data_IF_472856223673
#
_entry.id   IF_472856223673
#
_cell.length_a   1.000
_cell.length_b   1.000
_cell.length_c   1.000
_cell.angle_alpha   90.00
_cell.angle_beta   90.00
_cell.angle_gamma   90.00
#
_symmetry.space_group_name_H-M   'P 1'
#
loop_
_entity.id
_entity.type
_entity.pdbx_description
1 polymer ?
#
# COMPACT_ATOMS: atom_id res chain seq x y z
N UNK A 1 25.45 -2.27 8.43
CA UNK A 1 24.45 -3.34 8.22
C UNK A 1 23.36 -3.61 9.22
N UNK A 2 22.58 -2.88 9.11
CA UNK A 2 20.90 -3.68 10.40
C UNK A 2 20.17 -4.89 9.44
N UNK A 3 20.14 -5.67 10.17
CA UNK A 3 18.86 -6.48 10.32
C UNK A 3 17.31 -6.04 11.49
N UNK A 4 16.34 -6.02 10.29
CA UNK A 4 15.31 -5.70 10.72
C UNK A 4 14.12 -6.99 10.62
N UNK A 5 13.43 -7.19 11.61
CA UNK A 5 13.25 -8.50 11.51
C UNK A 5 11.08 -7.56 11.77
N UNK A 6 10.71 -8.35 11.00
CA UNK A 6 9.14 -7.25 10.56
C UNK A 6 8.95 -7.26 11.83
N UNK A 7 8.58 -8.62 13.04
CA UNK A 7 7.63 -8.90 14.16
C UNK A 7 8.33 -7.41 14.78
N UNK A 8 9.13 -7.47 14.89
CA UNK A 8 9.93 -6.17 15.80
C UNK A 8 9.42 -4.52 15.07
N UNK A 9 8.60 -4.70 13.98
CA UNK A 9 8.12 -3.55 13.57
C UNK A 9 6.85 -3.10 13.94
N UNK A 10 6.50 -2.07 14.68
CA UNK A 10 5.14 -1.91 15.22
C UNK A 10 3.81 -1.81 14.04
N UNK A 11 2.61 -2.45 13.97
CA UNK A 11 2.14 -2.22 13.02
C UNK A 11 0.97 -1.11 13.84
N UNK A 12 1.15 -0.18 12.80
CA UNK A 12 -0.14 1.04 13.12
C UNK A 12 -1.07 1.15 12.50
N UNK A 13 -2.20 1.01 13.44
CA UNK A 13 -3.42 1.20 12.60
C UNK A 13 -3.79 2.55 11.75
N UNK A 14 -4.33 1.97 10.68
CA UNK A 14 -4.96 2.99 9.28
C UNK A 14 -6.16 3.47 9.33
N UNK A 15 -6.56 2.31 9.98
CA UNK A 15 -8.30 2.21 9.31
C UNK A 15 -9.14 3.65 9.31
N UNK A 16 -8.69 4.80 10.31
CA UNK A 16 -9.37 6.04 9.99
C UNK A 16 -8.74 6.95 9.32
N UNK A 17 -7.59 7.18 8.85
CA UNK A 17 -7.22 7.75 8.25
C UNK A 17 -7.99 7.96 6.43
N UNK A 18 -7.93 8.89 6.07
CA UNK A 18 -9.05 9.50 4.76
C UNK A 18 -8.71 8.63 3.48
N UNK A 19 -7.42 8.13 3.59
CA UNK A 19 -7.16 7.20 2.19
C UNK A 19 -7.85 5.96 2.45
N UNK A 20 -7.78 5.40 3.22
CA UNK A 20 -8.91 3.66 3.55
C UNK A 20 -10.24 3.68 3.59
N UNK A 21 -10.53 3.11 3.49
CA UNK A 21 -12.34 2.62 3.69
C UNK A 21 -12.51 1.11 3.35
N UNK A 22 -13.59 0.26 4.28
CA UNK A 22 -14.16 -1.23 3.99
C UNK A 22 -13.83 -2.08 4.98
N UNK A 23 -12.67 -1.79 5.89
CA UNK A 23 -12.57 -2.33 6.75
C UNK A 23 -10.94 -2.07 7.60
N UNK A 24 -10.48 -2.98 8.13
CA UNK A 24 -9.39 -2.57 9.01
C UNK A 24 -8.06 -2.43 8.18
N UNK A 25 -7.20 -1.34 7.90
CA UNK A 25 -5.89 -1.42 7.69
C UNK A 25 -5.01 -1.21 8.47
N UNK A 26 -3.82 -1.62 8.50
CA UNK A 26 -2.39 -1.78 9.35
C UNK A 26 -1.45 -1.44 8.64
N UNK A 27 -0.31 -0.79 9.18
CA UNK A 27 1.10 -0.34 8.85
C UNK A 27 2.21 -0.39 9.28
N UNK A 28 3.34 -1.46 8.77
CA UNK A 28 4.41 -1.65 9.38
C UNK A 28 5.75 -0.95 8.18
N UNK A 29 6.22 0.42 9.13
CA UNK A 29 7.00 0.70 8.10
C UNK A 29 8.66 0.25 8.65
N UNK A 30 9.05 -0.51 7.77
CA UNK A 30 10.25 -1.58 7.99
C UNK A 30 11.41 -0.53 7.75
N UNK A 31 11.38 0.11 6.68
CA UNK A 31 12.50 0.88 6.28
C UNK A 31 12.10 1.97 6.20
N UNK A 32 12.43 3.03 6.31
CA UNK A 32 11.87 4.81 6.04
C UNK A 32 12.62 5.28 6.54
N UNK A 33 12.50 7.08 6.55
CA UNK A 33 12.87 8.16 7.50
C UNK A 33 13.40 8.28 8.67
N UNK A 34 13.92 8.33 9.30
CA UNK A 34 15.99 8.72 9.33
C UNK A 34 16.58 7.41 8.88
N UNK A 35 16.16 6.19 8.56
CA UNK A 35 17.17 5.60 8.70
C UNK A 35 18.10 5.22 7.26
N UNK A 36 17.30 5.84 6.16
CA UNK A 36 17.43 6.13 5.04
C UNK A 36 16.89 7.20 4.30
N UNK A 37 17.97 7.48 3.50
CA UNK A 37 16.91 8.75 2.16
C UNK A 37 16.50 8.27 1.20
N UNK A 38 16.99 6.84 0.67
CA UNK A 38 16.42 6.32 -0.47
C UNK A 38 15.14 5.28 -0.74
N UNK A 39 15.18 4.81 0.64
CA UNK A 39 13.50 3.84 0.60
C UNK A 39 12.58 4.61 1.49
N UNK A 40 11.43 4.17 1.09
CA UNK A 40 9.79 3.92 1.67
C UNK A 40 9.83 2.58 1.49
N UNK A 41 10.07 1.62 2.64
CA UNK A 41 10.12 0.20 2.29
C UNK A 41 8.72 0.36 3.61
N UNK A 42 7.34 -0.33 3.44
CA UNK A 42 6.35 -0.41 4.29
C UNK A 42 5.37 -1.69 3.66
N UNK A 43 5.21 -2.46 4.88
CA UNK A 43 4.18 -3.41 5.18
C UNK A 43 2.84 -2.86 5.14
N UNK A 44 1.79 -3.00 4.24
CA UNK A 44 0.02 -2.51 4.50
C UNK A 44 -0.85 -3.79 4.58
N UNK A 45 -1.19 -3.87 5.60
CA UNK A 45 -2.22 -5.01 4.99
C UNK A 45 -3.60 -4.48 5.65
N UNK A 46 -4.38 -4.98 4.44
CA UNK A 46 -5.95 -4.92 4.19
C UNK A 46 -6.89 -5.76 4.73
N UNK A 47 -7.54 -5.69 5.61
CA UNK A 47 -8.09 -6.74 6.27
C UNK A 47 -9.98 -7.04 5.27
N UNK A 48 -10.44 -8.12 5.67
CA UNK A 48 -11.55 -8.13 4.89
C UNK A 48 -12.18 -7.35 3.84
N UNK A 49 -11.53 -7.10 3.03
CA UNK A 49 -11.82 -6.08 1.47
C UNK A 49 -11.83 -5.11 1.74
N UNK A 50 -10.81 -4.13 2.63
CA UNK A 50 -10.50 -2.85 2.99
C UNK A 50 -9.89 -2.50 1.98
N UNK A 51 -9.80 -1.50 1.16
CA UNK A 51 -9.09 -0.47 0.27
C UNK A 51 -8.57 0.57 0.58
N UNK A 52 -8.19 1.14 -0.78
CA UNK A 52 -7.87 2.80 -0.43
C UNK A 52 -8.47 3.13 -1.88
N UNK A 53 -8.83 4.69 -1.59
CA UNK A 53 -9.17 5.53 -2.83
C UNK A 53 -8.21 5.77 -3.88
N UNK A 54 -8.73 5.90 -4.80
CA UNK A 54 -8.00 6.32 -6.13
C UNK A 54 -6.74 7.39 -5.38
N UNK A 55 -5.65 8.01 -5.66
CA UNK A 55 -4.40 8.42 -5.75
C UNK A 55 -3.59 8.65 -6.12
N UNK A 56 -2.34 9.72 -6.03
CA UNK A 56 -0.97 9.22 -7.14
C UNK A 56 -0.31 9.76 -6.59
N UNK A 57 1.19 9.32 -6.66
CA UNK A 57 2.28 9.29 -5.75
C UNK A 57 3.22 10.43 -7.18
N UNK A 58 4.37 10.99 -6.13
CA UNK A 58 5.47 12.23 -7.35
C UNK A 58 6.22 11.38 -7.33
N UNK A 59 6.66 10.18 -7.12
CA UNK A 59 7.45 8.92 -7.63
C UNK A 59 6.85 7.52 -7.79
N UNK A 60 7.78 6.59 -8.57
CA UNK A 60 7.18 5.30 -8.83
C UNK A 60 6.57 4.39 -7.88
N UNK A 61 6.16 3.60 -7.41
CA UNK A 61 5.80 2.98 -6.68
C UNK A 61 5.76 1.08 -7.06
N UNK A 62 6.51 0.51 -5.87
CA UNK A 62 6.05 -0.97 -6.11
C UNK A 62 5.42 -1.13 -5.35
N UNK A 63 4.72 -2.32 -5.54
CA UNK A 63 3.66 -3.29 -4.54
C UNK A 63 4.11 -4.39 -5.07
N UNK A 64 4.41 -5.55 -3.77
CA UNK A 64 5.00 -6.67 -3.82
C UNK A 64 4.00 -7.59 -3.01
N UNK A 65 3.25 -8.14 -3.54
CA UNK A 65 2.04 -9.21 -2.65
C UNK A 65 2.63 -9.99 -2.30
N UNK A 66 2.54 -10.41 -0.61
CA UNK A 66 3.27 -11.25 -0.06
C UNK A 66 2.30 -12.36 0.68
N UNK A 67 0.89 -11.82 0.84
CA UNK A 67 0.09 -12.55 1.24
C UNK A 67 -1.84 -12.43 0.87
N UNK A 68 -2.56 -13.11 0.62
CA UNK A 68 -3.82 -13.06 0.37
C UNK A 68 -4.25 -12.90 -0.91
N UNK A 69 -5.07 -11.97 -1.51
CA UNK A 69 -6.15 -11.80 -2.72
C UNK A 69 -6.35 -10.26 -2.12
N UNK A 70 -5.82 -9.55 -3.39
CA UNK A 70 -5.81 -8.18 -3.35
C UNK A 70 -5.99 -8.27 -5.27
N UNK A 71 -6.85 -6.58 -5.03
CA UNK A 71 -6.69 -5.89 -6.07
C UNK A 71 -6.14 -4.29 -6.51
N UNK A 72 -5.01 -4.42 -7.86
CA UNK A 72 -4.65 -3.21 -8.02
C UNK A 72 -5.10 -2.40 -9.33
N UNK A 73 -5.79 -1.42 -9.47
CA UNK A 73 -6.59 -0.68 -10.22
C UNK A 73 -6.14 0.71 -10.80
N UNK A 74 -6.14 0.94 -11.68
CA UNK A 74 -5.93 2.43 -12.91
C UNK A 74 -7.57 3.03 -12.81
N UNK A 75 -7.55 4.02 -13.87
CA UNK A 75 -8.77 4.60 -14.33
C UNK A 75 -9.35 3.79 -15.49
N UNK A 76 -8.65 2.76 -15.74
CA UNK A 76 -9.41 1.48 -17.17
C UNK A 76 -9.02 0.39 -16.68
N UNK A 77 -8.17 0.10 -15.53
CA UNK A 77 -8.28 -1.34 -15.48
C UNK A 77 -8.31 -2.01 -14.19
N UNK A 78 -8.80 -3.07 -13.62
CA UNK A 78 -8.99 -3.52 -12.56
C UNK A 78 -7.87 -4.53 -12.38
N UNK A 79 -7.29 -4.90 -11.83
CA UNK A 79 -6.44 -6.38 -11.78
C UNK A 79 -6.14 -7.36 -10.58
N UNK A 80 -6.47 -8.87 -10.46
CA UNK A 80 -6.42 -9.28 -9.36
C UNK A 80 -4.39 -9.97 -9.24
N UNK A 81 -4.16 -9.41 -7.73
CA UNK A 81 -2.80 -9.42 -7.24
C UNK A 81 -3.04 -10.98 -6.13
N UNK A 82 -1.79 -11.92 -6.61
CA UNK A 82 -1.80 -12.66 -5.50
C UNK A 82 -0.32 -12.75 -4.89
N UNK A 83 0.07 -13.48 -4.05
CA UNK A 83 1.04 -13.79 -3.48
C UNK A 83 1.89 -13.60 -4.57
N UNK A 84 3.36 -12.86 -4.60
CA UNK A 84 4.44 -13.49 -5.45
C UNK A 84 4.15 -12.15 -6.76
N UNK A 85 3.29 -12.01 -6.79
CA UNK A 85 2.58 -10.89 -7.88
C UNK A 85 3.33 -9.28 -7.49
N UNK A 86 4.31 -8.82 -8.68
CA UNK A 86 4.64 -7.30 -8.54
C UNK A 86 3.85 -6.63 -9.33
N UNK A 87 3.09 -4.97 -8.88
CA UNK A 87 2.53 -3.88 -9.38
C UNK A 87 3.58 -2.85 -9.48
N UNK A 88 4.10 -2.35 -10.66
CA UNK A 88 4.87 -1.27 -11.20
C UNK A 88 4.19 -0.17 -11.06
N UNK A 89 3.71 0.29 -10.55
CA UNK A 89 2.79 2.09 -10.56
C UNK A 89 3.45 3.08 -11.22
N UNK A 90 3.64 3.75 -12.15
CA UNK A 90 4.53 5.13 -12.49
C UNK A 90 4.17 6.09 -12.03
N UNK A 91 5.12 6.84 -11.66
CA UNK A 91 4.57 8.30 -10.68
C UNK A 91 3.43 9.27 -11.71
N UNK A 92 2.71 9.89 -10.93
CA UNK A 92 1.75 10.44 -11.26
C UNK A 92 0.31 9.87 -11.93
N UNK A 93 0.69 8.06 -11.57
CA UNK A 93 -0.55 7.19 -12.11
C UNK A 93 -1.69 6.97 -11.35
N UNK A 94 -3.12 7.47 -11.21
CA UNK A 94 -3.97 7.34 -10.87
C UNK A 94 -4.72 6.13 -10.65
N UNK A 95 -4.45 5.33 -9.21
CA UNK A 95 -4.52 4.36 -8.87
C UNK A 95 -5.44 3.51 -7.62
N UNK A 96 -5.74 3.29 -7.40
CA UNK A 96 -6.23 2.15 -6.02
C UNK A 96 -5.56 0.77 -5.66
N UNK A 97 -5.42 -0.16 -4.68
CA UNK A 97 -5.39 -1.02 -4.24
C UNK A 97 -6.16 -1.77 -2.57
N UNK A 98 -6.23 -3.06 -2.49
CA UNK A 98 -6.61 -3.53 -1.24
C UNK A 98 -6.86 -4.73 -1.61
N UNK A 99 -8.05 -5.04 -0.61
CA UNK A 99 -8.16 -6.77 -0.94
C UNK A 99 -9.69 -6.55 -1.72
N UNK A 100 -9.21 -8.15 -2.26
CA UNK A 100 -10.72 -8.56 -2.63
C UNK A 100 -11.43 -8.69 -1.74
N UNK A 101 -13.21 -8.87 -2.50
CA UNK A 101 -14.34 -8.35 -1.43
C UNK A 101 -14.07 -10.39 -0.16
N UNK A 102 -14.41 -10.37 0.86
CA UNK A 102 -14.03 -11.28 1.46
C UNK A 102 -12.69 -12.06 1.73
N UNK A 103 -11.43 -11.32 1.53
CA UNK A 103 -10.02 -11.58 1.24
C UNK A 103 -9.27 -10.40 2.24
N UNK A 104 -8.12 -11.44 2.99
CA UNK A 104 -7.11 -10.14 3.00
C UNK A 104 -6.29 -9.91 2.33
N UNK A 105 -5.69 -8.68 2.47
CA UNK A 105 -4.25 -8.55 1.06
C UNK A 105 -3.54 -8.02 1.83
N UNK A 106 -2.11 -8.80 1.99
CA UNK A 106 -0.89 -8.34 2.42
C UNK A 106 0.06 -7.86 1.31
N UNK A 107 0.37 -6.57 1.41
CA UNK A 107 1.84 -6.29 -0.08
C UNK A 107 2.78 -5.74 0.91
N UNK A 108 4.00 -5.70 0.16
CA UNK A 108 5.34 -4.29 -0.06
C UNK A 108 4.61 -3.51 -0.45
N UNK A 109 4.95 -1.87 -0.08
CA UNK A 109 5.06 -0.50 -0.76
C UNK A 109 6.34 -0.27 -0.66
N UNK A 110 6.95 0.14 -2.37
CA UNK A 110 8.19 0.39 -1.96
C UNK A 110 7.91 2.47 -2.79
N UNK A 111 8.47 2.65 -2.04
CA UNK A 111 8.51 4.25 -2.64
C UNK A 111 9.71 5.45 -2.33
N UNK A 112 10.35 6.67 -2.92
CA UNK A 112 10.96 7.18 -2.25
C UNK A 112 10.00 7.94 -1.04
N UNK A 113 11.21 8.53 -0.14
CA UNK A 113 11.01 9.30 0.98
C UNK A 113 10.25 10.53 0.58
N UNK A 114 10.92 11.11 -0.22
CA UNK A 114 10.11 12.68 -0.74
C UNK A 114 8.73 12.68 -1.65
N UNK A 115 8.00 11.14 -1.78
CA UNK A 115 6.96 10.97 -2.72
C UNK A 115 5.68 11.69 -1.65
N UNK A 116 5.10 12.35 -2.47
CA UNK A 116 3.86 13.42 -1.84
C UNK A 116 2.51 12.67 -2.71
N UNK A 117 1.86 12.34 -1.80
CA UNK A 117 0.41 11.40 -2.14
C UNK A 117 -0.63 12.21 -2.03
N UNK A 118 -1.10 12.37 -3.11
CA UNK A 118 -2.59 13.21 -3.68
C UNK A 118 -3.69 11.97 -3.82
N UNK A 119 -4.85 12.30 -2.56
CA UNK A 119 -6.11 11.86 -2.50
C UNK A 119 -7.18 12.12 -3.25
N UNK A 120 -8.16 11.02 -3.92
CA UNK A 120 -8.77 11.73 -4.82
C UNK A 120 -10.24 11.04 -4.27
N UNK A 121 -10.82 11.47 -2.85
CA UNK A 121 -11.63 10.93 -1.91
C UNK A 121 -13.14 10.97 -2.32
N UNK A 122 -13.74 10.36 -2.45
CA UNK A 122 -15.63 10.69 -3.29
C UNK A 122 -15.50 11.76 -2.05
N UNK A 123 -17.07 12.66 -2.64
CA UNK A 123 -17.84 13.65 -1.43
C UNK A 123 -18.65 12.33 -1.09
N UNK A 124 -18.96 12.63 0.10
CA UNK A 124 -19.93 12.12 0.74
C UNK A 124 -21.48 13.08 0.61
#
# INVERSE_FOLDING_TARGET
>A
MELIRQGDTPAVNMTDAPLFYGGKVTRRAIVDSPKTDQFTFALISFYDGAKNHFHTHTSDQILFATEGVGIVANESDEVEMKAGDTALIPAGEKHWHGASDGHDFIHISLTRPDSVTEMFVPES
#
